data_IF_571086156172
#
_entry.id   IF_571086156172
#
_cell.length_a   1.000
_cell.length_b   1.000
_cell.length_c   1.000
_cell.angle_alpha   90.00
_cell.angle_beta   90.00
_cell.angle_gamma   90.00
#
_symmetry.space_group_name_H-M   'P 1'
#
loop_
_entity.id
_entity.type
_entity.pdbx_description
1 polymer ?
#
# COMPACT_ATOMS: atom_id res chain seq x y z
N UNK A 1 -54.17 -2.32 -7.57
CA UNK A 1 -54.28 -1.63 -6.78
C UNK A 1 -53.37 -2.37 -5.27
N UNK A 2 -52.45 -2.42 -4.93
CA UNK A 2 -52.16 -2.80 -4.07
C UNK A 2 -51.12 -2.10 -2.83
N UNK A 3 -51.51 -1.75 -1.46
CA UNK A 3 -50.89 -0.59 -0.59
C UNK A 3 -49.40 -1.28 -0.12
N UNK A 4 -49.01 -0.02 -0.69
CA UNK A 4 -47.39 0.18 0.47
C UNK A 4 -47.65 -0.14 1.78
N UNK A 5 -47.42 -0.91 3.35
CA UNK A 5 -46.77 -0.58 4.54
C UNK A 5 -45.43 -0.10 4.76
N UNK A 6 -45.16 1.27 5.13
CA UNK A 6 -44.25 1.82 5.66
C UNK A 6 -44.22 1.49 7.05
N UNK A 7 -43.30 0.77 7.23
CA UNK A 7 -42.78 0.87 8.49
C UNK A 7 -41.45 1.92 8.92
N UNK A 8 -41.98 2.79 9.65
CA UNK A 8 -41.15 3.73 10.53
C UNK A 8 -40.40 3.21 11.42
N UNK A 9 -39.28 3.05 11.39
CA UNK A 9 -37.63 2.86 12.37
C UNK A 9 -37.46 3.99 13.02
N UNK A 10 -37.40 4.61 14.46
CA UNK A 10 -37.51 5.29 14.84
C UNK A 10 -35.99 5.08 15.89
N UNK A 11 -34.96 5.53 15.13
CA UNK A 11 -33.61 5.10 16.12
C UNK A 11 -33.66 6.56 16.83
N UNK A 12 -32.96 6.39 18.09
CA UNK A 12 -32.89 6.89 19.41
C UNK A 12 -31.52 7.09 19.07
N UNK A 13 -30.63 8.71 18.98
CA UNK A 13 -29.53 8.71 18.84
C UNK A 13 -29.30 9.27 20.18
N UNK A 14 -27.87 8.81 20.93
CA UNK A 14 -26.83 9.17 21.91
C UNK A 14 -25.65 10.11 21.82
N UNK A 15 -25.13 10.64 21.80
CA UNK A 15 -23.87 11.31 21.46
C UNK A 15 -22.77 10.62 23.13
N UNK A 16 -22.42 10.09 22.64
CA UNK A 16 -20.80 9.86 23.96
C UNK A 16 -19.56 10.78 22.73
N UNK A 17 -19.81 11.53 23.97
CA UNK A 17 -18.04 12.62 23.58
C UNK A 17 -17.44 12.14 24.75
N UNK A 18 -15.91 11.21 24.18
CA UNK A 18 -14.77 11.19 25.18
C UNK A 18 -13.73 12.19 24.02
N UNK A 19 -13.38 12.73 24.65
CA UNK A 19 -11.85 13.65 24.06
C UNK A 19 -11.01 12.92 25.37
N UNK A 20 -9.55 12.52 24.78
CA UNK A 20 -8.69 11.94 25.02
C UNK A 20 -7.62 12.50 24.73
N UNK A 21 -6.68 13.47 25.67
CA UNK A 21 -5.25 14.04 25.70
C UNK A 21 -4.25 13.08 25.26
N UNK A 22 -3.52 13.73 24.27
CA UNK A 22 -2.55 12.65 23.86
C UNK A 22 -0.95 13.39 24.05
N UNK A 23 -0.40 12.98 25.76
CA UNK A 23 0.81 13.62 26.14
C UNK A 23 1.79 12.93 24.80
N UNK A 24 2.37 13.91 24.79
CA UNK A 24 3.66 13.56 24.10
C UNK A 24 4.80 13.15 24.78
N UNK A 25 5.73 11.57 24.35
CA UNK A 25 6.99 11.58 24.59
C UNK A 25 7.92 11.24 23.49
N UNK A 26 8.58 12.87 23.75
CA UNK A 26 9.81 13.02 23.05
C UNK A 26 11.27 11.91 22.94
N UNK A 27 10.88 11.23 22.23
CA UNK A 27 12.38 10.43 22.34
C UNK A 27 13.85 10.79 22.05
N UNK A 28 14.18 11.88 22.95
CA UNK A 28 15.81 11.90 23.04
C UNK A 28 16.95 10.83 22.63
N UNK A 29 17.30 10.52 21.57
CA UNK A 29 18.12 9.54 21.26
C UNK A 29 19.68 10.64 21.76
N UNK A 30 20.59 9.71 23.07
CA UNK A 30 21.41 10.33 22.99
C UNK A 30 22.33 9.18 22.12
N UNK A 31 23.35 10.36 21.77
CA UNK A 31 24.67 9.07 21.04
C UNK A 31 25.46 8.94 21.73
N UNK A 32 25.62 7.79 22.45
CA UNK A 32 27.16 7.62 22.92
C UNK A 32 28.05 7.59 22.41
N UNK A 33 29.32 8.65 22.64
CA UNK A 33 30.61 8.87 22.42
C UNK A 33 31.66 7.56 22.43
N UNK A 34 31.08 7.09 21.14
CA UNK A 34 32.37 5.81 21.24
C UNK A 34 33.96 6.10 21.09
N UNK A 35 34.82 6.04 22.16
CA UNK A 35 36.35 6.32 21.71
C UNK A 35 36.98 5.46 20.77
N UNK A 36 37.64 6.34 19.45
CA UNK A 36 38.21 5.74 18.70
C UNK A 36 39.57 5.31 19.53
N UNK A 37 39.98 4.12 19.58
CA UNK A 37 41.33 3.55 20.05
C UNK A 37 42.06 3.27 19.13
N UNK A 38 43.13 3.87 18.58
CA UNK A 38 44.09 3.67 17.47
C UNK A 38 45.64 2.82 17.76
N UNK A 39 45.01 1.59 18.16
CA UNK A 39 45.80 0.24 18.26
C UNK A 39 47.00 0.04 17.14
N UNK A 40 47.94 0.03 16.98
CA UNK A 40 49.20 -0.38 16.30
C UNK A 40 49.86 -1.71 16.60
N UNK A 41 50.21 -2.41 15.58
CA UNK A 41 51.69 -3.69 15.68
C UNK A 41 50.98 -4.70 15.95
N UNK A 42 51.52 -6.51 15.43
CA UNK A 42 52.20 -6.48 15.06
C UNK A 42 52.17 -8.47 14.22
N UNK A 43 52.33 -8.68 13.33
CA UNK A 43 52.87 -10.25 12.17
C UNK A 43 52.40 -11.27 13.04
N UNK A 44 51.93 -11.32 12.56
CA UNK A 44 51.81 -13.37 12.65
C UNK A 44 51.47 -14.05 11.25
N UNK A 45 53.01 -14.96 10.86
CA UNK A 45 53.02 -15.53 9.64
C UNK A 45 52.12 -16.54 9.57
N UNK A 46 51.24 -16.86 8.43
CA UNK A 46 50.44 -18.12 8.38
C UNK A 46 50.28 -18.13 6.90
N UNK A 47 50.97 -19.73 6.39
CA UNK A 47 51.04 -20.16 4.96
C UNK A 47 49.47 -20.75 4.29
N UNK A 48 49.40 -20.30 3.35
CA UNK A 48 49.14 -21.05 2.14
C UNK A 48 47.59 -21.57 2.42
N UNK A 49 45.93 -21.15 2.23
CA UNK A 49 45.55 -22.34 1.35
C UNK A 49 44.51 -20.93 0.08
N UNK A 50 44.61 -21.30 -0.98
CA UNK A 50 43.89 -20.36 -2.21
C UNK A 50 42.51 -21.20 -1.97
N UNK A 51 42.03 -20.20 -1.38
CA UNK A 51 40.09 -20.61 -1.28
C UNK A 51 39.97 -19.20 -1.95
N UNK A 52 39.55 -19.65 -3.27
CA UNK A 52 38.52 -18.42 -4.02
C UNK A 52 37.55 -17.68 -3.10
N UNK A 53 37.17 -17.14 -2.23
CA UNK A 53 36.58 -16.37 -1.73
C UNK A 53 35.61 -15.15 -2.79
N UNK A 54 34.81 -16.09 -3.19
CA UNK A 54 33.47 -15.43 -4.06
C UNK A 54 33.41 -13.66 -3.90
N UNK A 55 34.26 -13.00 -4.60
CA UNK A 55 33.62 -11.56 -4.40
C UNK A 55 32.48 -11.45 -4.67
N UNK A 56 31.67 -10.99 -3.08
CA UNK A 56 30.73 -11.00 -2.93
C UNK A 56 30.31 -9.51 -3.86
N UNK A 57 29.40 -9.79 -5.13
CA UNK A 57 29.15 -9.06 -5.77
C UNK A 57 28.22 -7.67 -5.37
N UNK A 58 28.75 -6.73 -4.67
CA UNK A 58 28.06 -5.56 -4.64
C UNK A 58 27.13 -5.56 -5.96
N UNK A 59 25.82 -6.63 -5.74
CA UNK A 59 24.40 -6.27 -6.20
C UNK A 59 24.30 -4.83 -6.52
N UNK A 60 25.12 -4.47 -7.82
CA UNK A 60 24.76 -3.27 -8.44
C UNK A 60 23.30 -3.22 -9.07
N UNK A 61 22.14 -2.47 -7.95
CA UNK A 61 21.21 -2.35 -8.33
C UNK A 61 20.73 -2.11 -9.67
N UNK A 62 21.04 -2.57 -10.45
CA UNK A 62 21.02 -2.59 -11.53
C UNK A 62 19.37 -1.78 -12.18
N UNK A 63 19.62 -0.42 -12.20
CA UNK A 63 18.45 0.25 -12.67
C UNK A 63 18.27 0.24 -14.13
N UNK A 64 17.39 -0.81 -14.04
CA UNK A 64 16.82 -1.68 -15.05
C UNK A 64 15.89 -0.75 -15.95
N UNK A 65 16.12 0.46 -15.94
CA UNK A 65 15.37 1.47 -16.20
C UNK A 65 13.86 1.49 -16.31
N UNK A 66 13.22 0.41 -14.77
CA UNK A 66 12.28 -0.13 -14.43
C UNK A 66 11.57 1.33 -14.08
N UNK A 67 10.68 1.49 -14.63
CA UNK A 67 9.60 2.85 -14.53
C UNK A 67 9.11 3.44 -12.72
N UNK A 68 8.89 4.15 -11.87
CA UNK A 68 9.06 4.05 -10.57
C UNK A 68 7.40 3.21 -10.61
N UNK A 69 7.12 2.97 -9.54
CA UNK A 69 5.74 2.07 -9.55
C UNK A 69 5.47 2.63 -7.77
N UNK A 70 4.30 3.57 -7.46
CA UNK A 70 3.13 3.53 -8.52
C UNK A 70 3.96 4.84 -8.97
N UNK A 71 2.87 5.23 -10.27
CA UNK A 71 4.01 6.25 -11.03
C UNK A 71 3.76 7.32 -10.37
N UNK A 72 4.32 8.34 -10.77
CA UNK A 72 4.06 9.78 -10.10
C UNK A 72 2.90 10.52 -10.55
N UNK A 73 2.38 11.64 -9.65
CA UNK A 73 0.91 12.39 -10.06
C UNK A 73 1.41 13.18 -11.38
N UNK A 74 0.60 13.20 -12.44
CA UNK A 74 0.06 13.32 -13.43
C UNK A 74 0.11 15.19 -13.09
N UNK A 75 0.86 15.90 -13.67
CA UNK A 75 0.63 17.69 -13.48
C UNK A 75 -0.23 17.90 -14.53
N UNK A 76 -0.36 17.45 -15.76
CA UNK A 76 -0.90 18.16 -16.84
C UNK A 76 -2.75 18.14 -16.40
N UNK A 77 -2.67 16.62 -15.38
CA UNK A 77 -4.37 16.42 -15.18
C UNK A 77 -5.23 17.44 -14.02
N UNK A 78 -6.05 17.95 -14.54
CA UNK A 78 -7.25 19.20 -14.06
C UNK A 78 -7.56 18.74 -12.61
N UNK A 79 -6.72 17.98 -11.87
CA UNK A 79 -7.02 17.68 -10.52
C UNK A 79 -8.10 18.54 -9.56
N UNK A 80 -8.38 20.10 -9.78
CA UNK A 80 -9.22 21.01 -9.19
C UNK A 80 -10.99 20.68 -9.62
N UNK A 81 -11.06 19.85 -11.00
CA UNK A 81 -11.95 19.25 -11.67
C UNK A 81 -12.52 18.23 -10.81
N UNK A 82 -11.94 17.14 -10.06
CA UNK A 82 -12.01 16.34 -9.64
C UNK A 82 -12.56 16.41 -8.21
N UNK A 83 -14.08 16.36 -7.75
CA UNK A 83 -14.13 16.46 -6.34
C UNK A 83 -14.53 14.66 -5.69
N UNK A 84 -13.85 15.23 -4.51
CA UNK A 84 -13.19 14.01 -3.39
C UNK A 84 -14.59 13.29 -2.85
N UNK A 85 -15.68 14.12 -2.64
CA UNK A 85 -16.76 14.23 -1.94
C UNK A 85 -16.61 13.63 -0.14
N UNK A 86 -15.34 14.01 0.23
CA UNK A 86 -15.27 13.55 1.23
C UNK A 86 -14.34 12.39 1.75
N UNK A 87 -13.85 11.99 0.41
CA UNK A 87 -12.42 11.13 0.67
C UNK A 87 -11.88 11.43 1.15
N UNK A 88 -10.74 10.81 1.83
CA UNK A 88 -9.80 11.29 2.32
C UNK A 88 -7.78 10.15 1.85
N UNK A 89 -8.48 8.84 1.21
CA UNK A 89 -7.82 7.91 1.09
C UNK A 89 -7.80 8.02 -0.55
N UNK A 90 -6.57 7.33 -0.95
CA UNK A 90 -6.41 7.37 -2.29
C UNK A 90 -7.31 5.99 -3.07
N UNK A 91 -8.36 6.57 -3.94
CA UNK A 91 -9.60 6.10 -4.66
C UNK A 91 -9.48 6.02 -6.06
N UNK A 92 -9.79 4.59 -6.29
CA UNK A 92 -9.66 4.64 -7.76
C UNK A 92 -10.79 5.47 -8.46
N UNK A 93 -10.42 6.11 -9.53
CA UNK A 93 -11.47 7.07 -10.43
C UNK A 93 -12.84 6.05 -10.78
N UNK A 94 -13.00 4.86 -11.36
CA UNK A 94 -13.71 4.12 -11.22
C UNK A 94 -14.93 3.68 -9.80
N UNK A 95 -14.90 4.72 -8.98
CA UNK A 95 -14.97 4.44 -7.80
C UNK A 95 -16.54 5.64 -8.34
N UNK A 96 -17.64 5.35 -8.04
CA UNK A 96 -19.26 5.79 -7.65
C UNK A 96 -19.05 7.04 -6.84
N UNK A 97 -18.15 7.09 -5.89
CA UNK A 97 -18.07 8.60 -5.29
C UNK A 97 -17.20 9.46 -6.11
N UNK A 98 -16.77 9.40 -7.25
CA UNK A 98 -16.65 10.11 -8.10
C UNK A 98 -17.92 10.67 -9.40
N UNK A 99 -18.63 11.30 -9.11
CA UNK A 99 -19.76 11.91 -9.87
C UNK A 99 -19.71 12.14 -11.25
N UNK A 100 -18.67 12.86 -11.19
CA UNK A 100 -17.86 13.70 -12.23
C UNK A 100 -16.40 13.35 -12.36
N UNK A 101 -15.90 13.09 -14.01
CA UNK A 101 -14.41 13.29 -13.48
C UNK A 101 -14.40 13.57 -15.55
N UNK A 102 -13.07 14.64 -15.45
CA UNK A 102 -12.62 15.13 -16.31
C UNK A 102 -12.55 13.77 -17.85
N UNK A 103 -13.32 14.28 -19.19
CA UNK A 103 -13.23 13.59 -20.32
C UNK A 103 -11.73 13.29 -20.70
N UNK A 104 -10.89 13.63 -20.61
CA UNK A 104 -9.38 13.63 -20.20
C UNK A 104 -8.78 12.48 -19.79
N UNK A 105 -9.88 12.00 -18.09
CA UNK A 105 -8.87 11.02 -17.43
C UNK A 105 -9.42 9.59 -18.15
N UNK A 106 -8.65 8.53 -17.27
CA UNK A 106 -8.97 7.44 -17.93
C UNK A 106 -9.31 6.31 -16.62
N UNK A 107 -10.86 6.65 -16.14
CA UNK A 107 -11.38 5.95 -15.01
C UNK A 107 -11.08 4.42 -14.59
N UNK A 108 -10.67 3.59 -15.31
CA UNK A 108 -10.52 2.34 -15.04
C UNK A 108 -8.95 2.47 -14.20
N UNK A 109 -8.43 3.17 -15.04
CA UNK A 109 -6.45 3.22 -14.45
C UNK A 109 -6.14 4.31 -14.20
N UNK A 110 -7.16 5.02 -13.49
CA UNK A 110 -7.00 6.44 -12.83
C UNK A 110 -6.97 5.86 -11.10
N UNK A 111 -5.56 6.49 -10.26
CA UNK A 111 -5.72 6.67 -9.28
C UNK A 111 -5.77 7.76 -8.56
N UNK A 112 -6.83 8.23 -8.16
CA UNK A 112 -7.16 9.33 -7.31
C UNK A 112 -6.57 9.85 -5.61
N UNK A 113 -5.79 10.46 -5.57
CA UNK A 113 -5.44 11.66 -4.23
C UNK A 113 -6.15 12.31 -3.98
N UNK A 114 -6.68 12.04 -2.80
CA UNK A 114 -7.57 13.35 -2.29
C UNK A 114 -6.85 13.68 -0.74
N UNK A 115 -6.93 15.28 -0.59
CA UNK A 115 -6.24 15.74 0.28
C UNK A 115 -7.47 15.51 1.54
N UNK A 116 -7.61 16.18 3.03
CA UNK A 116 -8.39 16.34 4.01
C UNK A 116 -9.52 17.43 3.33
N UNK A 117 -8.96 18.53 2.17
CA UNK A 117 -10.41 18.70 1.30
C UNK A 117 -11.28 18.17 0.63
N UNK A 118 -12.15 18.81 -0.43
CA UNK A 118 -13.36 18.46 -1.01
C UNK A 118 -12.52 18.06 -2.23
N UNK A 119 -11.25 18.20 -2.90
CA UNK A 119 -10.61 18.14 -4.09
C UNK A 119 -9.33 17.10 -4.23
N UNK A 120 -9.29 16.71 -5.49
CA UNK A 120 -7.63 15.61 -5.58
C UNK A 120 -6.84 16.54 -5.63
N UNK A 121 -5.85 16.20 -4.99
CA UNK A 121 -4.18 16.90 -5.14
C UNK A 121 -3.59 15.86 -6.03
N UNK A 122 -3.79 14.92 -6.62
CA UNK A 122 -2.83 14.03 -7.45
C UNK A 122 -3.83 13.15 -8.22
N UNK A 123 -3.61 12.86 -9.43
CA UNK A 123 -4.08 11.80 -10.37
C UNK A 123 -2.82 11.02 -10.91
N UNK A 124 -2.95 9.52 -10.63
CA UNK A 124 -1.99 8.84 -11.27
C UNK A 124 -1.97 7.59 -11.98
N UNK A 125 -1.94 7.63 -13.74
CA UNK A 125 -2.44 6.78 -14.30
C UNK A 125 -1.68 5.56 -14.04
N UNK A 126 -2.26 4.49 -14.02
CA UNK A 126 -1.82 2.93 -13.33
C UNK A 126 -2.07 2.35 -14.68
N UNK A 127 -0.47 1.91 -14.88
CA UNK A 127 -0.60 0.78 -16.70
C UNK A 127 -1.21 -0.25 -16.38
N UNK A 128 -1.48 -0.72 -15.24
CA UNK A 128 -2.28 -2.17 -15.11
C UNK A 128 -3.62 -2.12 -14.23
N UNK A 129 -4.31 -0.46 -14.47
CA UNK A 129 -5.43 -0.37 -13.80
C UNK A 129 -5.17 -0.05 -12.35
N UNK A 130 -6.70 0.67 -11.83
CA UNK A 130 -6.69 0.40 -10.31
C UNK A 130 -7.65 -0.11 -9.54
N UNK A 131 -6.85 -0.42 -8.41
CA UNK A 131 -6.97 -2.21 -7.80
C UNK A 131 -7.96 -1.17 -6.58
N UNK A 132 -9.41 -2.03 -6.72
CA UNK A 132 -9.71 -1.48 -5.25
C UNK A 132 -9.56 -2.13 -3.91
N UNK A 133 -9.63 -1.58 -2.83
CA UNK A 133 -8.94 -2.71 -1.87
C UNK A 133 -10.39 -2.28 -0.35
N UNK A 134 -10.17 -3.27 0.28
CA UNK A 134 -11.62 -3.30 1.33
C UNK A 134 -11.41 -2.04 2.05
N UNK A 135 -12.82 -1.91 2.43
CA UNK A 135 -13.28 -0.60 2.53
C UNK A 135 -12.72 -0.13 3.93
N UNK A 136 -11.90 1.16 4.41
CA UNK A 136 -10.81 1.66 5.05
C UNK A 136 -9.75 1.34 5.02
N UNK A 137 -9.33 1.08 3.77
CA UNK A 137 -8.16 0.89 3.01
C UNK A 137 -7.89 1.75 2.03
N UNK A 138 -6.94 2.34 1.43
CA UNK A 138 -6.54 2.86 0.23
C UNK A 138 -6.20 1.98 -0.73
N UNK A 139 -7.16 2.43 -1.86
CA UNK A 139 -6.70 1.67 -3.30
C UNK A 139 -5.67 2.32 -3.92
N UNK A 140 -5.49 1.76 -4.87
CA UNK A 140 -4.01 1.53 -4.77
C UNK A 140 -3.48 0.94 -6.87
N UNK A 141 -2.89 1.30 -6.95
CA UNK A 141 -2.20 0.66 -8.44
C UNK A 141 -1.94 -0.52 -8.75
N UNK A 142 -2.71 -1.36 -9.81
CA UNK A 142 -2.91 -2.89 -9.71
C UNK A 142 -1.10 -3.22 -10.26
N UNK A 143 -0.72 -4.04 -9.08
CA UNK A 143 0.53 -4.47 -9.30
C UNK A 143 0.68 -6.53 -9.36
N UNK A 144 -0.49 -6.36 -9.65
CA UNK A 144 0.00 -7.97 -10.23
C UNK A 144 0.07 -8.23 -11.47
N UNK A 145 0.12 -7.20 -12.52
CA UNK A 145 0.72 -7.43 -13.54
C UNK A 145 2.28 -8.21 -14.22
N UNK A 146 2.48 -9.27 -14.26
CA UNK A 146 3.43 -10.03 -14.68
C UNK A 146 3.63 -10.69 -13.34
N UNK A 147 2.70 -10.96 -12.37
CA UNK A 147 3.15 -11.80 -10.96
C UNK A 147 2.28 -12.77 -11.74
N UNK A 148 2.85 -14.20 -11.36
CA UNK A 148 2.03 -15.30 -11.23
C UNK A 148 0.72 -14.93 -10.30
N UNK A 149 -0.45 -15.82 -10.71
CA UNK A 149 -1.56 -16.04 -10.38
C UNK A 149 -1.44 -16.32 -8.33
N UNK A 150 -2.00 -16.48 -7.79
CA UNK A 150 -1.62 -16.43 -6.31
C UNK A 150 -2.37 -15.12 -5.32
N UNK A 151 -2.20 -15.64 -3.93
CA UNK A 151 -2.38 -14.42 -3.30
C UNK A 151 -1.01 -13.94 -2.59
N UNK A 152 -1.25 -12.70 -2.20
CA UNK A 152 -0.03 -11.45 -1.87
C UNK A 152 -0.19 -10.86 -0.84
N UNK A 153 0.58 -10.57 0.44
CA UNK A 153 0.02 -9.38 1.40
C UNK A 153 -0.01 -7.86 0.61
N UNK A 154 -0.39 -7.09 1.64
CA UNK A 154 -0.27 -5.79 0.34
C UNK A 154 1.26 -5.22 0.73
N UNK A 155 2.08 -5.37 1.34
CA UNK A 155 3.85 -5.00 1.89
C UNK A 155 4.10 -5.85 0.63
N UNK A 156 3.59 -6.75 -0.27
CA UNK A 156 4.64 -7.48 -1.19
C UNK A 156 4.04 -6.78 -2.39
N UNK A 157 3.14 -5.94 -2.77
CA UNK A 157 2.54 -5.84 -3.92
C UNK A 157 3.80 -3.94 -3.94
N UNK A 158 4.45 -3.69 -4.86
CA UNK A 158 4.88 -2.03 -4.79
C UNK A 158 3.83 -1.46 -5.23
N UNK A 159 3.81 -0.14 -4.39
CA UNK A 159 3.40 0.84 -4.09
C UNK A 159 1.91 0.97 -3.34
N UNK A 160 2.13 -0.45 -2.62
CA UNK A 160 1.06 -0.22 -1.23
C UNK A 160 1.20 1.08 -0.33
N UNK A 161 0.30 1.68 0.26
CA UNK A 161 0.70 2.24 1.28
C UNK A 161 0.67 1.28 2.42
N UNK A 162 1.49 1.33 3.66
CA UNK A 162 1.88 1.31 4.57
C UNK A 162 0.30 0.59 5.16
N UNK A 163 -0.42 1.28 5.47
CA UNK A 163 -1.74 1.16 5.98
C UNK A 163 -2.60 -0.70 5.00
N UNK A 164 -2.04 -0.86 4.18
CA UNK A 164 -2.77 -2.04 3.49
C UNK A 164 -1.91 -3.39 3.12
N UNK A 165 -0.46 -3.11 4.38
CA UNK A 165 0.73 -3.88 4.36
C UNK A 165 -0.09 -5.17 5.18
N UNK A 166 -0.94 -5.06 5.66
CA UNK A 166 -1.84 -6.52 6.31
C UNK A 166 -3.19 -6.98 5.62
N UNK A 167 -3.70 -6.42 4.47
CA UNK A 167 -4.37 -6.99 3.42
C UNK A 167 -3.60 -8.01 2.51
N UNK A 168 -4.17 -9.50 2.83
CA UNK A 168 -4.20 -10.46 1.77
C UNK A 168 -5.07 -10.12 0.19
N UNK A 169 -4.27 -9.99 -1.02
CA UNK A 169 -4.72 -9.27 -2.10
C UNK A 169 -4.37 -10.89 -3.19
N UNK A 170 -5.43 -11.06 -3.77
CA UNK A 170 -5.65 -12.21 -4.92
C UNK A 170 -5.12 -11.47 -6.06
N UNK A 171 -3.89 -11.98 -6.56
CA UNK A 171 -3.65 -11.73 -8.09
C UNK A 171 -4.39 -12.27 -9.11
N UNK A 172 -5.02 -12.23 -10.42
CA UNK A 172 -5.17 -13.58 -10.95
C UNK A 172 -5.12 -12.88 -12.84
N UNK A 173 -4.93 -13.49 -13.52
CA UNK A 173 -4.96 -13.13 -15.01
C UNK A 173 -3.92 -12.12 -14.94
N UNK A 174 -3.33 -11.57 -14.08
CA UNK A 174 -2.34 -10.48 -13.99
C UNK A 174 -3.41 -9.68 -13.63
N UNK A 175 -4.29 -9.20 -12.82
CA UNK A 175 -4.81 -8.16 -12.30
C UNK A 175 -5.69 -8.77 -10.72
N UNK A 176 -5.59 -7.67 -10.23
CA UNK A 176 -6.26 -7.79 -8.40
C UNK A 176 -7.56 -8.08 -8.54
N UNK A 177 -7.97 -8.99 -7.92
CA UNK A 177 -9.52 -9.39 -7.84
C UNK A 177 -10.42 -9.41 -6.63
N UNK A 178 -9.58 -9.39 -5.74
CA UNK A 178 -10.21 -9.17 -4.75
C UNK A 178 -9.09 -9.28 -3.30
N UNK A 179 -9.19 -8.33 -2.13
CA UNK A 179 -8.54 -8.04 -0.80
C UNK A 179 -9.40 -8.77 0.09
N UNK A 180 -8.67 -8.95 1.12
CA UNK A 180 -9.19 -9.27 2.50
C UNK A 180 -8.31 -8.92 3.46
N UNK A 181 -9.32 -8.27 4.60
CA UNK A 181 -8.22 -7.97 5.39
C UNK A 181 -7.73 -9.10 6.43
N UNK A 182 -6.51 -9.06 6.73
CA UNK A 182 -5.82 -10.05 7.81
C UNK A 182 -6.17 -9.69 9.19
N UNK A 183 -5.84 -8.32 9.50
CA UNK A 183 -5.55 -7.59 10.69
C UNK A 183 -4.28 -7.30 11.06
N UNK A 184 -3.39 -6.38 11.90
CA UNK A 184 -2.64 -6.01 12.49
C UNK A 184 -1.49 -7.43 12.29
N UNK A 185 -0.31 -7.15 11.93
CA UNK A 185 0.56 -8.32 11.31
C UNK A 185 0.25 -9.63 11.20
N UNK A 186 -1.10 -10.19 10.59
CA UNK A 186 -1.60 -11.09 10.51
C UNK A 186 -1.66 -11.35 8.90
N UNK A 187 -1.09 -11.20 7.79
CA UNK A 187 -0.60 -11.42 6.92
C UNK A 187 0.80 -11.46 6.69
N UNK A 188 1.15 -12.66 6.40
CA UNK A 188 1.78 -14.22 5.84
C UNK A 188 3.05 -13.69 5.48
N UNK A 189 4.30 -13.45 5.59
CA UNK A 189 5.64 -13.39 5.01
C UNK A 189 5.99 -14.14 4.22
N UNK A 190 5.22 -15.44 3.71
CA UNK A 190 5.23 -16.08 2.83
C UNK A 190 3.95 -16.57 2.28
N UNK A 191 3.50 -16.08 0.78
CA UNK A 191 2.52 -16.67 0.19
C UNK A 191 2.37 -17.33 -1.32
N UNK A 192 1.46 -18.12 -1.86
CA UNK A 192 0.37 -19.00 -1.08
C UNK A 192 0.75 -19.73 0.05
N UNK A 193 0.40 -19.97 1.07
CA UNK A 193 0.88 -21.44 1.98
C UNK A 193 0.22 -22.82 1.39
N UNK A 194 0.91 -23.72 0.66
CA UNK A 194 0.22 -25.27 0.33
C UNK A 194 -1.03 -25.54 0.90
N UNK A 195 -2.05 -25.30 -0.10
CA UNK A 195 -3.52 -25.53 0.50
C UNK A 195 -3.70 -24.79 1.56
N UNK A 196 -4.95 -23.52 1.24
CA UNK A 196 -6.01 -22.67 1.74
C UNK A 196 -6.64 -22.48 1.45
N UNK A 197 -8.56 -22.46 1.79
CA UNK A 197 -8.74 -21.50 0.98
C UNK A 197 -8.80 -19.90 1.20
N UNK A 198 -9.46 -19.17 0.26
CA UNK A 198 -9.28 -17.68 0.51
C UNK A 198 -9.68 -17.22 2.33
N UNK A 199 -8.97 -15.86 2.37
CA UNK A 199 -7.78 -15.67 2.55
C UNK A 199 -6.83 -16.31 2.97
N UNK A 200 -5.97 -17.28 1.87
CA UNK A 200 -4.93 -18.37 2.41
C UNK A 200 -3.39 -17.45 3.09
N UNK A 201 -3.56 -15.73 3.00
CA UNK A 201 -2.45 -14.95 3.10
C UNK A 201 -2.48 -14.87 5.06
N UNK A 202 -3.84 -14.95 5.48
CA UNK A 202 -4.48 -14.46 6.53
C UNK A 202 -3.87 -15.34 7.76
N UNK A 203 -2.98 -15.52 8.62
CA UNK A 203 -2.51 -16.28 10.10
C UNK A 203 -3.32 -15.94 10.95
N UNK A 204 -3.64 -16.88 11.59
CA UNK A 204 -4.55 -16.82 13.34
C UNK A 204 -3.30 -15.75 13.97
#
# INVERSE_FOLDING_TARGET
>A
MHRSAELVIALVLAPAVLAAAATGCTFLIAFDDVPVEAGVLDDASGDGFEAAVADAGEEANTDTGQTPFPPPCDPTFPVGAVDCNGQKLATCAKNPVFTSYPPAGDRANDLVVCSAGSKATCVRHCPSGCAPMPTGFPDQCDDCAGRPDGFYCGRDLRGSAPETYDVAVQCLDGGTVRGSICGTNKCASVCPRDGGPFPSCCVP
#
